data_IF_539488638091
#
_entry.id   IF_539488638091
#
_cell.length_a   1.000
_cell.length_b   1.000
_cell.length_c   1.000
_cell.angle_alpha   90.00
_cell.angle_beta   90.00
_cell.angle_gamma   90.00
#
_symmetry.space_group_name_H-M   'P 1'
#
loop_
_entity.id
_entity.type
_entity.pdbx_description
1 polymer ?
#
# COMPACT_ATOMS: atom_id res chain seq x y z
N UNK A 1 -1.81 -6.68 13.35
CA UNK A 1 -2.87 -5.71 13.62
C UNK A 1 -3.69 -5.11 12.04
N UNK A 2 -3.08 -3.88 11.72
CA UNK A 2 -3.17 -2.85 10.32
C UNK A 2 -3.78 -4.23 9.23
N UNK A 3 -2.82 -4.86 8.77
CA UNK A 3 -3.36 -6.02 7.69
C UNK A 3 -4.60 -6.14 8.22
N UNK A 4 -4.95 -7.35 9.07
CA UNK A 4 -6.47 -6.99 8.86
C UNK A 4 -7.37 -6.01 8.50
N UNK A 5 -7.08 -4.91 9.46
CA UNK A 5 -8.06 -3.46 9.82
C UNK A 5 -8.24 -3.41 8.35
N UNK A 6 -7.39 -2.71 7.68
CA UNK A 6 -7.17 -2.28 6.15
C UNK A 6 -7.60 -3.19 5.26
N UNK A 7 -7.67 -4.78 5.19
CA UNK A 7 -7.81 -5.93 4.33
C UNK A 7 -9.21 -5.87 4.38
N UNK A 8 -9.94 -5.75 5.78
CA UNK A 8 -11.29 -5.64 5.97
C UNK A 8 -12.00 -4.84 5.48
N UNK A 9 -11.28 -3.44 5.90
CA UNK A 9 -12.14 -2.02 5.20
C UNK A 9 -12.11 -1.94 3.68
N UNK A 10 -10.91 -2.50 3.07
CA UNK A 10 -10.87 -2.62 1.92
C UNK A 10 -11.43 -3.74 0.77
N UNK A 11 -11.64 -4.53 1.50
CA UNK A 11 -12.55 -5.88 1.17
C UNK A 11 -11.61 -7.06 -0.04
N UNK A 12 -10.16 -7.27 0.95
CA UNK A 12 -9.20 -7.75 0.60
C UNK A 12 -8.97 -8.99 1.38
N UNK A 13 -8.57 -9.86 0.85
CA UNK A 13 -8.27 -11.01 1.83
C UNK A 13 -6.76 -10.47 2.38
N UNK A 14 -6.36 -10.18 3.81
CA UNK A 14 -5.29 -10.31 4.58
C UNK A 14 -4.12 -11.13 4.38
N UNK A 15 -4.32 -12.51 3.96
CA UNK A 15 -3.04 -13.18 3.19
C UNK A 15 -2.31 -13.15 2.07
N UNK A 16 -3.14 -12.03 1.46
CA UNK A 16 -2.74 -11.44 -0.22
C UNK A 16 -1.82 -9.61 0.64
N UNK A 17 -2.56 -9.54 1.15
CA UNK A 17 -2.04 -8.15 2.20
C UNK A 17 -0.65 -8.42 2.64
N UNK A 18 -0.79 -9.82 3.36
CA UNK A 18 0.49 -10.07 3.91
C UNK A 18 1.40 -10.60 3.40
N UNK A 19 1.02 -11.20 1.99
CA UNK A 19 2.32 -12.39 0.83
C UNK A 19 2.77 -10.84 -0.02
N UNK A 20 1.66 -9.65 -0.41
CA UNK A 20 2.66 -8.52 -0.62
C UNK A 20 3.19 -7.78 -0.11
N UNK A 21 3.32 -7.54 1.41
CA UNK A 21 4.53 -7.36 1.94
C UNK A 21 5.84 -7.81 2.45
N UNK A 22 5.57 -9.05 2.32
CA UNK A 22 6.21 -10.35 2.57
C UNK A 22 7.39 -10.13 1.57
N UNK A 23 6.91 -10.09 -0.17
CA UNK A 23 7.34 -10.04 -1.55
C UNK A 23 8.44 -8.66 -1.46
N UNK A 24 7.95 -7.84 -0.82
CA UNK A 24 8.00 -6.33 -1.19
C UNK A 24 9.29 -5.70 -0.18
N UNK A 25 9.22 -6.36 0.91
CA UNK A 25 9.99 -5.10 1.95
C UNK A 25 10.22 -5.98 2.93
N UNK A 26 9.85 -7.42 3.19
CA UNK A 26 10.03 -8.57 3.96
C UNK A 26 10.06 -8.27 5.34
N UNK A 27 8.55 -7.77 5.52
CA UNK A 27 8.20 -6.86 6.91
C UNK A 27 8.89 -5.95 7.22
N UNK A 28 9.76 -5.12 6.07
CA UNK A 28 11.17 -3.96 6.99
C UNK A 28 10.43 -2.69 6.88
N UNK A 29 9.92 -2.51 7.82
CA UNK A 29 9.09 -1.00 8.05
C UNK A 29 9.86 0.15 7.09
N UNK A 30 11.24 0.27 7.65
CA UNK A 30 12.35 1.00 7.22
C UNK A 30 12.84 0.77 5.65
N UNK A 31 12.18 -0.37 5.05
CA UNK A 31 12.59 -0.44 3.64
C UNK A 31 12.41 0.60 2.45
N UNK A 32 13.73 0.94 1.78
CA UNK A 32 13.69 1.81 0.84
C UNK A 32 14.37 1.20 -0.76
N UNK A 33 13.70 1.36 -1.24
CA UNK A 33 14.00 0.70 -2.73
C UNK A 33 15.15 1.88 -3.94
N UNK A 34 15.98 1.14 -4.46
CA UNK A 34 16.49 1.94 -5.53
C UNK A 34 15.82 2.99 -6.41
N UNK A 35 14.73 2.69 -5.95
CA UNK A 35 13.51 3.50 -7.16
C UNK A 35 12.95 4.62 -5.84
N UNK A 36 13.08 4.66 -5.27
CA UNK A 36 12.97 5.69 -4.09
C UNK A 36 10.90 5.03 -3.50
N UNK A 37 10.78 3.49 -3.70
CA UNK A 37 9.55 2.68 -2.98
C UNK A 37 10.23 2.69 -1.11
N UNK A 38 8.94 3.56 -0.39
CA UNK A 38 9.05 3.15 0.74
C UNK A 38 8.36 2.45 1.49
N UNK A 39 8.60 1.84 2.57
CA UNK A 39 7.58 1.36 3.88
C UNK A 39 7.67 0.17 3.72
N UNK A 40 5.91 -0.83 4.03
CA UNK A 40 6.25 -2.00 3.86
C UNK A 40 5.55 -2.70 2.61
N UNK A 41 4.79 -1.73 1.71
CA UNK A 41 4.27 -1.95 1.32
C UNK A 41 4.67 -1.52 -0.40
N UNK A 42 6.26 -0.68 -0.09
CA UNK A 42 6.97 -0.35 -0.93
C UNK A 42 6.17 0.87 -2.05
N UNK A 43 5.46 1.89 -1.37
CA UNK A 43 5.08 2.62 -2.08
C UNK A 43 5.85 3.78 -2.41
N UNK A 44 6.16 4.23 -4.06
CA UNK A 44 6.95 5.50 -4.03
C UNK A 44 6.39 6.87 -4.03
N UNK A 45 7.21 7.71 -4.05
CA UNK A 45 6.99 9.08 -3.59
C UNK A 45 5.34 9.56 -4.18
N UNK A 46 5.75 9.46 -5.68
CA UNK A 46 4.36 9.97 -6.64
C UNK A 46 3.51 9.20 -6.22
N UNK A 47 3.09 8.13 -5.98
CA UNK A 47 2.31 6.96 -5.64
C UNK A 47 1.07 7.53 -4.27
N UNK A 48 2.15 7.75 -3.42
CA UNK A 48 1.95 7.82 -2.45
C UNK A 48 1.54 9.75 -2.08
N UNK A 49 1.87 10.39 -2.98
CA UNK A 49 0.90 11.73 -3.35
C UNK A 49 -0.33 11.76 -3.54
N UNK A 50 -0.61 10.89 -4.78
CA UNK A 50 -1.60 11.16 -5.51
C UNK A 50 -2.25 10.16 -4.24
N UNK A 51 -1.79 8.89 -3.81
CA UNK A 51 -3.13 7.98 -2.72
C UNK A 51 -3.53 9.53 -1.90
N UNK A 52 -2.65 9.94 -1.15
CA UNK A 52 -3.01 11.33 0.14
C UNK A 52 -3.83 12.29 -0.62
N UNK A 53 -3.91 12.56 -1.81
CA UNK A 53 -4.78 13.46 -2.05
C UNK A 53 -6.12 12.68 -2.44
N UNK A 54 -6.29 11.83 -3.34
CA UNK A 54 -7.47 10.93 -2.96
C UNK A 54 -8.10 10.25 -1.92
N UNK A 55 -7.19 10.67 -0.80
CA UNK A 55 -7.98 10.50 0.62
C UNK A 55 -8.03 11.53 1.28
N UNK A 56 -7.46 12.67 0.68
CA UNK A 56 -7.42 13.58 1.44
C UNK A 56 -6.72 13.86 2.45
N UNK A 57 -5.75 13.30 2.92
CA UNK A 57 -4.70 12.90 4.11
C UNK A 57 -4.31 14.65 3.79
N UNK A 58 -4.67 15.51 5.24
CA UNK A 58 -3.76 16.69 5.29
C UNK A 58 -2.07 16.97 5.65
N UNK A 59 -1.45 17.74 5.44
CA UNK A 59 -0.31 17.84 5.66
C UNK A 59 0.29 16.30 5.73
N UNK A 60 0.47 15.58 4.34
CA UNK A 60 1.51 14.65 3.62
C UNK A 60 2.80 14.96 3.60
N UNK A 61 3.21 14.10 3.70
CA UNK A 61 4.89 14.15 3.94
C UNK A 61 5.29 12.50 3.29
N UNK A 62 6.54 12.11 2.74
CA UNK A 62 6.84 11.31 1.97
C UNK A 62 7.05 10.34 3.21
N UNK A 63 7.61 10.66 4.54
CA UNK A 63 8.65 10.16 5.16
C UNK A 63 6.96 9.57 6.19
N UNK A 64 5.77 10.02 5.96
CA UNK A 64 4.96 9.18 6.68
C UNK A 64 4.62 7.82 5.94
N UNK A 65 5.19 7.54 4.55
CA UNK A 65 5.25 6.15 4.40
C UNK A 65 6.01 4.90 5.27
N UNK A 66 6.92 5.49 6.17
CA UNK A 66 7.64 4.48 6.32
C UNK A 66 6.38 4.44 8.35
N UNK A 67 5.33 4.90 8.50
CA UNK A 67 4.40 4.48 9.31
C UNK A 67 3.91 3.13 8.93
N UNK A 68 3.82 2.36 9.67
CA UNK A 68 3.26 0.96 9.63
C UNK A 68 1.74 1.26 9.41
N UNK A 69 1.41 2.00 9.92
CA UNK A 69 -0.08 2.15 9.74
C UNK A 69 -0.85 2.40 8.63
N UNK A 70 -0.21 3.76 8.11
CA UNK A 70 -0.03 4.79 7.22
C UNK A 70 0.19 4.15 5.64
N UNK A 71 1.40 3.30 5.47
CA UNK A 71 1.41 2.72 4.42
C UNK A 71 0.78 1.19 3.98
N UNK A 72 0.30 0.80 4.86
CA UNK A 72 -0.29 -0.60 5.14
C UNK A 72 -1.75 0.38 4.65
N UNK A 73 -2.68 1.27 5.05
CA UNK A 73 -3.64 1.45 4.98
C UNK A 73 -3.83 2.65 3.34
N UNK A 74 -3.19 2.64 2.50
CA UNK A 74 -2.29 3.61 1.26
C UNK A 74 -2.21 2.41 0.61
N UNK A 75 -1.70 1.38 0.94
CA UNK A 75 -1.36 -0.02 -0.54
C UNK A 75 -2.92 -0.61 -0.18
N UNK A 76 -3.67 -1.02 0.53
CA UNK A 76 -4.75 -1.55 0.49
C UNK A 76 -5.75 -0.72 -0.27
N UNK A 77 -6.11 0.45 0.00
CA UNK A 77 -6.58 1.47 -0.75
C UNK A 77 -6.06 1.43 -2.36
N UNK A 78 -4.82 1.51 -2.52
CA UNK A 78 -4.54 1.50 -3.47
C UNK A 78 -4.62 0.12 -4.35
N UNK A 79 -4.67 -1.05 -3.83
CA UNK A 79 -5.19 -2.10 -4.74
C UNK A 79 -6.69 -2.56 -4.73
N UNK A 80 -7.34 -1.72 -4.23
CA UNK A 80 -8.59 -1.34 -4.06
C UNK A 80 -9.54 -0.59 -5.41
N UNK A 81 -8.30 0.53 -5.53
CA UNK A 81 -8.39 1.01 -6.60
C UNK A 81 -8.31 0.55 -7.53
N UNK A 82 -7.06 -0.52 -8.07
CA UNK A 82 -6.71 -0.87 -8.76
C UNK A 82 -8.23 -2.00 -9.48
N UNK A 83 -8.33 -2.62 -8.50
CA UNK A 83 -9.82 -4.16 -8.86
C UNK A 83 -11.04 -2.99 -9.59
N UNK A 84 -11.12 -1.97 -9.04
CA UNK A 84 -11.89 -0.42 -9.67
C UNK A 84 -11.29 -0.70 -11.25
N UNK A 85 -10.59 -0.26 -11.62
CA UNK A 85 -9.63 0.06 -13.06
C UNK A 85 -9.92 -1.59 -13.92
N UNK A 86 -9.41 -2.47 -13.33
CA UNK A 86 -9.05 -3.60 -14.01
C UNK A 86 -9.31 -5.06 -13.41
N UNK A 87 -10.53 -4.50 -12.93
CA UNK A 87 -11.56 -5.78 -12.02
C UNK A 87 -10.70 -6.74 -11.13
N UNK A 88 -11.07 -7.98 -10.85
CA UNK A 88 -10.71 -9.02 -10.12
C UNK A 88 -9.43 -9.55 -10.51
N UNK A 89 -8.86 -9.02 -11.55
CA UNK A 89 -7.71 -9.65 -12.05
C UNK A 89 -6.47 -9.96 -11.37
N UNK A 90 -6.09 -10.09 -10.29
CA UNK A 90 -4.74 -10.01 -9.38
C UNK A 90 -3.43 -10.15 -10.01
N UNK A 91 -3.91 -10.65 -11.39
CA UNK A 91 -2.34 -10.48 -11.87
C UNK A 91 -2.15 -9.35 -12.69
N UNK A 92 -3.15 -8.33 -13.15
CA UNK A 92 -2.93 -7.18 -13.46
C UNK A 92 -2.89 -6.03 -12.80
N UNK A 93 -2.77 -6.06 -11.45
CA UNK A 93 -3.00 -5.70 -10.32
C UNK A 93 -1.31 -5.66 -9.88
N UNK A 94 -0.96 -6.84 -9.88
CA UNK A 94 0.28 -7.52 -9.63
C UNK A 94 1.72 -7.41 -10.69
N UNK A 95 1.51 -7.07 -11.80
CA UNK A 95 2.29 -7.09 -12.89
C UNK A 95 2.65 -5.67 -12.41
#
# INVERSE_FOLDING_TARGET
QYINKYAAEYKIDPYLVAAMIKTESNFRVKANSHKDARGLMQITGDTGKWIAGEMKIENYEEEMLYDPEMNIKMGCWYINNLRGEFGDNIHLILA
#
